data_IF_570340586225
#
_entry.id   IF_570340586225
#
_cell.length_a   1.000
_cell.length_b   1.000
_cell.length_c   1.000
_cell.angle_alpha   90.00
_cell.angle_beta   90.00
_cell.angle_gamma   90.00
#
_symmetry.space_group_name_H-M   'P 1'
#
loop_
_entity.id
_entity.type
_entity.pdbx_description
1 polymer ?
#
# COMPACT_ATOMS: atom_id res chain seq x y z
N UNK A 1 28.18 21.27 16.82
CA UNK A 1 27.23 19.81 17.26
C UNK A 1 26.09 19.99 17.52
N UNK A 2 25.31 19.82 16.08
CA UNK A 2 23.61 20.47 16.07
C UNK A 2 23.00 19.08 16.79
N UNK A 3 21.83 19.96 17.69
CA UNK A 3 20.95 19.21 18.13
C UNK A 3 19.95 18.71 17.12
N UNK A 4 20.49 17.46 17.19
CA UNK A 4 19.59 15.90 16.79
C UNK A 4 18.00 16.80 17.02
N UNK A 5 17.47 17.51 16.90
CA UNK A 5 15.92 17.56 17.10
C UNK A 5 15.20 16.41 17.09
N UNK A 6 14.55 16.10 17.79
CA UNK A 6 13.78 14.87 18.53
C UNK A 6 12.79 14.28 17.32
N UNK A 7 13.27 13.79 15.99
CA UNK A 7 12.63 13.26 14.63
C UNK A 7 11.29 12.27 15.56
N UNK A 8 11.66 11.62 16.57
CA UNK A 8 10.17 10.77 16.98
C UNK A 8 9.03 11.64 17.70
N UNK A 9 9.23 12.65 18.10
CA UNK A 9 8.50 13.65 18.49
C UNK A 9 7.40 14.10 17.38
N UNK A 10 8.43 14.79 16.55
CA UNK A 10 7.37 15.15 15.32
C UNK A 10 6.54 14.00 14.50
N UNK A 11 7.32 12.65 14.31
CA UNK A 11 6.54 12.06 13.71
C UNK A 11 5.48 11.15 14.13
N UNK A 12 5.50 10.95 15.66
CA UNK A 12 4.76 10.32 16.70
C UNK A 12 3.73 11.45 16.80
N UNK A 13 3.48 12.11 16.83
CA UNK A 13 2.72 13.78 17.36
C UNK A 13 1.09 13.31 16.64
N UNK A 14 0.90 13.03 16.19
CA UNK A 14 -0.67 12.79 15.22
C UNK A 14 -0.88 11.44 15.64
N UNK A 15 -0.22 11.23 16.17
CA UNK A 15 -0.82 9.87 16.82
C UNK A 15 -2.60 10.06 17.34
N UNK A 16 -3.48 9.28 17.21
CA UNK A 16 -4.56 9.27 17.51
C UNK A 16 -4.85 7.83 18.42
N UNK A 17 -4.65 8.24 19.54
CA UNK A 17 -5.08 7.14 20.50
C UNK A 17 -6.54 7.29 21.16
N UNK A 18 -7.49 7.09 21.50
CA UNK A 18 -8.63 7.37 22.40
C UNK A 18 -8.10 7.79 23.87
N UNK A 19 -6.82 7.67 24.10
CA UNK A 19 -6.34 7.95 25.58
C UNK A 19 -5.09 8.65 25.17
N UNK A 20 -4.77 9.81 25.82
CA UNK A 20 -3.88 11.07 25.10
C UNK A 20 -2.34 10.08 26.13
N UNK A 21 -2.63 9.43 27.35
CA UNK A 21 -1.30 8.90 27.74
C UNK A 21 -0.44 7.56 27.43
N UNK A 22 -1.87 6.98 26.10
CA UNK A 22 -0.62 6.14 25.37
C UNK A 22 0.27 6.75 24.30
N UNK A 23 -0.47 8.12 23.73
CA UNK A 23 -0.09 8.57 22.62
C UNK A 23 1.81 9.09 23.35
N UNK A 24 1.58 9.80 24.78
CA UNK A 24 2.61 10.06 25.40
C UNK A 24 3.61 8.73 25.79
N UNK A 25 3.34 7.43 25.60
CA UNK A 25 3.55 6.49 26.39
C UNK A 25 4.63 5.95 24.99
N UNK A 26 3.97 5.33 23.93
CA UNK A 26 4.46 5.49 22.31
C UNK A 26 6.06 6.77 22.31
N UNK A 27 5.43 7.79 21.96
CA UNK A 27 6.44 8.42 22.26
C UNK A 27 8.02 8.26 22.59
N UNK A 28 8.07 8.24 24.53
CA UNK A 28 8.94 7.64 25.21
C UNK A 28 9.37 6.68 24.81
N UNK A 29 8.41 5.12 24.47
CA UNK A 29 9.14 3.98 23.55
C UNK A 29 10.15 4.44 22.49
N UNK A 30 9.76 4.98 21.95
CA UNK A 30 9.98 4.95 20.73
C UNK A 30 11.37 5.83 20.69
N UNK A 31 11.39 7.43 21.53
CA UNK A 31 12.60 7.98 21.64
C UNK A 31 13.33 7.23 22.77
N UNK A 32 13.26 6.26 23.02
CA UNK A 32 14.10 5.59 24.10
C UNK A 32 14.84 3.87 23.11
N UNK A 33 14.48 3.55 22.39
CA UNK A 33 14.24 2.42 21.40
C UNK A 33 15.37 2.98 20.27
N UNK A 34 14.94 4.15 20.13
CA UNK A 34 15.56 4.70 18.73
C UNK A 34 17.11 5.59 18.98
N UNK A 35 17.47 5.74 20.11
CA UNK A 35 18.37 6.15 20.54
C UNK A 35 19.96 4.93 20.53
N UNK A 36 19.00 3.47 20.71
CA UNK A 36 19.80 2.41 21.12
C UNK A 36 19.22 1.49 19.94
N UNK A 37 19.64 1.28 18.61
CA UNK A 37 19.02 0.90 17.53
C UNK A 37 19.92 -0.90 18.00
N UNK A 38 19.04 -1.68 18.06
CA UNK A 38 20.04 -3.25 17.69
C UNK A 38 20.14 -3.55 19.36
N UNK A 39 19.58 -2.75 19.95
CA UNK A 39 19.67 -3.41 21.63
C UNK A 39 18.86 -3.67 22.01
N UNK A 40 18.42 -4.80 22.87
CA UNK A 40 17.16 -5.49 23.61
C UNK A 40 16.63 -4.48 24.31
N UNK A 41 15.43 -4.60 24.41
CA UNK A 41 14.54 -3.48 25.84
C UNK A 41 15.49 -3.61 26.58
N UNK A 42 15.35 -4.40 27.39
CA UNK A 42 16.53 -4.41 28.80
C UNK A 42 17.51 -3.28 29.03
N UNK A 43 18.48 -3.59 27.81
CA UNK A 43 19.55 -3.13 27.35
C UNK A 43 19.11 -1.66 26.84
N UNK A 44 18.49 -1.17 26.35
CA UNK A 44 18.11 0.14 25.87
C UNK A 44 17.39 0.84 27.36
N UNK A 45 16.46 0.06 28.14
CA UNK A 45 15.93 1.18 29.12
C UNK A 45 17.44 0.56 30.15
N UNK A 46 18.20 0.72 30.23
CA UNK A 46 19.30 0.14 31.77
C UNK A 46 19.10 1.03 32.70
N UNK A 47 18.57 2.16 32.33
CA UNK A 47 18.58 3.16 33.39
C UNK A 47 17.51 2.98 34.60
N UNK A 48 16.17 2.40 33.65
CA UNK A 48 15.41 2.34 33.97
C UNK A 48 14.52 1.03 34.17
N UNK A 49 14.22 -0.03 35.24
CA UNK A 49 13.67 -0.90 35.61
C UNK A 49 11.98 -0.90 34.90
N UNK A 50 11.31 0.85 35.68
CA UNK A 50 10.27 0.91 35.24
C UNK A 50 9.62 1.12 33.59
N UNK A 51 10.91 1.37 32.72
CA UNK A 51 10.79 2.03 31.54
C UNK A 51 10.89 0.34 30.70
N UNK A 52 11.60 0.01 31.23
CA UNK A 52 11.71 -1.12 30.53
C UNK A 52 10.34 -2.34 30.98
N UNK A 53 9.66 -2.40 31.81
CA UNK A 53 8.24 -2.30 31.90
C UNK A 53 7.55 -1.83 31.49
N UNK A 54 6.98 -0.56 31.20
CA UNK A 54 6.39 0.42 30.53
C UNK A 54 6.60 0.02 28.65
N UNK A 55 7.62 -0.59 28.36
CA UNK A 55 7.59 -0.66 26.60
C UNK A 55 6.63 -2.24 26.61
N UNK A 56 7.38 -3.07 27.84
CA UNK A 56 6.54 -4.35 27.41
C UNK A 56 5.15 -4.38 27.73
N UNK A 57 4.58 -3.26 28.90
CA UNK A 57 3.15 -3.15 28.75
C UNK A 57 2.65 -2.42 27.68
N UNK A 58 3.31 -1.84 26.99
CA UNK A 58 2.71 -0.72 25.59
C UNK A 58 2.49 -1.52 24.71
N UNK A 59 3.09 -2.50 24.32
CA UNK A 59 3.08 -4.12 23.24
C UNK A 59 2.42 -4.70 23.80
N UNK A 60 2.17 -5.16 24.57
CA UNK A 60 0.71 -6.04 25.33
C UNK A 60 -0.62 -5.28 25.73
N UNK A 61 -0.93 -4.06 25.12
CA UNK A 61 -1.68 -3.36 25.47
C UNK A 61 -2.96 -3.39 23.76
N UNK A 62 -3.70 -4.29 24.46
CA UNK A 62 -4.74 -4.49 22.90
C UNK A 62 -5.39 -3.41 22.67
N UNK A 63 -5.34 -2.21 23.36
CA UNK A 63 -6.06 -1.02 22.97
C UNK A 63 -5.12 0.01 22.14
N UNK A 64 -4.02 -0.51 22.32
CA UNK A 64 -2.92 0.18 21.14
C UNK A 64 -2.59 -0.58 19.87
N UNK A 65 -3.36 0.05 18.74
CA UNK A 65 -3.53 -0.79 17.61
C UNK A 65 -2.08 -0.52 17.00
N UNK A 66 -1.38 -1.38 16.31
CA UNK A 66 -0.35 -1.26 15.30
C UNK A 66 -0.48 0.11 14.31
N UNK A 67 -1.83 -0.41 13.84
CA UNK A 67 -2.52 0.79 12.78
C UNK A 67 -2.16 2.24 13.13
N UNK A 68 -2.39 2.35 14.67
CA UNK A 68 -2.93 3.79 14.82
C UNK A 68 -0.93 4.76 14.91
N UNK A 69 -0.24 3.17 15.72
CA UNK A 69 1.25 4.03 15.17
C UNK A 69 1.92 4.12 14.69
N UNK A 70 1.08 3.51 13.04
CA UNK A 70 1.69 3.70 12.08
C UNK A 70 1.04 4.79 11.27
N UNK A 71 0.01 5.43 11.61
CA UNK A 71 -1.17 6.47 10.85
C UNK A 71 -0.14 7.26 11.36
N UNK A 72 0.62 7.58 12.14
CA UNK A 72 1.51 9.04 12.74
C UNK A 72 2.56 9.21 11.46
N UNK A 73 3.09 8.08 11.60
CA UNK A 73 4.20 7.92 10.13
C UNK A 73 3.73 8.39 9.11
N UNK A 74 2.47 8.06 8.65
CA UNK A 74 1.45 8.61 7.49
C UNK A 74 0.88 9.92 7.05
N UNK A 75 0.82 10.32 8.35
CA UNK A 75 0.41 11.90 8.48
C UNK A 75 2.04 12.91 8.74
N UNK A 76 3.01 12.40 8.76
CA UNK A 76 4.32 12.69 8.92
C UNK A 76 4.84 12.77 7.30
N UNK A 77 4.00 12.08 6.36
CA UNK A 77 3.81 12.52 5.21
C UNK A 77 3.69 13.87 4.77
N UNK A 78 4.09 15.21 5.16
CA UNK A 78 3.79 16.50 5.47
C UNK A 78 3.68 16.79 4.12
N UNK A 79 3.51 16.06 3.15
CA UNK A 79 2.92 16.85 2.12
C UNK A 79 1.30 17.05 2.35
N UNK A 80 1.08 18.30 1.79
CA UNK A 80 -0.28 18.88 1.63
C UNK A 80 -1.14 17.85 0.94
N UNK A 81 -2.25 18.45 0.91
CA UNK A 81 -2.97 17.58 0.27
C UNK A 81 -3.10 18.03 -1.32
N UNK A 82 -2.61 16.99 -2.51
CA UNK A 82 -2.34 17.69 -3.63
C UNK A 82 -3.54 18.00 -4.65
N UNK A 83 -4.89 17.07 -4.13
CA UNK A 83 -5.79 17.35 -5.13
C UNK A 83 -6.52 16.21 -4.01
N UNK A 84 -7.93 16.41 -5.06
CA UNK A 84 -9.60 15.24 -4.80
C UNK A 84 -9.94 14.81 -6.14
N UNK A 85 -10.26 13.65 -6.45
CA UNK A 85 -11.10 13.05 -7.52
C UNK A 85 -12.05 11.98 -7.05
N UNK A 86 -12.90 11.73 -7.91
CA UNK A 86 -13.49 10.62 -7.52
C UNK A 86 -13.64 9.74 -8.46
N UNK A 87 -13.69 8.40 -7.90
CA UNK A 87 -13.16 7.02 -8.80
C UNK A 87 -14.31 6.30 -8.44
N UNK A 88 -14.92 5.68 -9.42
CA UNK A 88 -15.51 4.23 -9.35
C UNK A 88 -14.92 3.40 -9.10
N UNK A 89 -15.87 2.65 -7.86
CA UNK A 89 -15.43 0.81 -7.51
C UNK A 89 -16.39 0.17 -7.87
N UNK A 90 -15.82 -0.64 -9.01
CA UNK A 90 -16.57 -1.88 -9.24
C UNK A 90 -17.22 -2.82 -8.35
N UNK A 91 -18.33 -3.14 -8.69
CA UNK A 91 -19.10 -4.46 -7.92
C UNK A 91 -18.31 -5.53 -7.54
N UNK A 92 -18.21 -5.97 -6.46
CA UNK A 92 -17.66 -7.26 -6.32
C UNK A 92 -18.85 -8.12 -5.25
N UNK A 93 -18.45 -9.46 -5.55
CA UNK A 93 -19.65 -10.39 -4.34
C UNK A 93 -20.26 -9.65 -3.07
N UNK A 94 -18.62 -8.92 -2.39
CA UNK A 94 -18.84 -8.62 -1.51
C UNK A 94 -19.26 -7.14 -0.75
N UNK A 95 -19.45 -6.24 -2.44
CA UNK A 95 -19.15 -4.58 -2.14
C UNK A 95 -19.87 -4.14 -3.37
N UNK A 96 -20.65 -3.37 -3.05
CA UNK A 96 -21.87 -2.70 -4.40
C UNK A 96 -20.91 -1.76 -5.18
N UNK A 97 -21.64 -1.30 -6.25
CA UNK A 97 -20.76 -0.47 -7.02
C UNK A 97 -21.32 0.89 -6.40
N UNK A 98 -20.05 1.53 -6.08
CA UNK A 98 -20.03 2.98 -5.47
C UNK A 98 -18.72 4.16 -5.77
N UNK A 99 -19.59 5.11 -5.90
CA UNK A 99 -18.26 6.18 -6.13
C UNK A 99 -17.51 6.40 -4.79
N UNK A 100 -16.21 6.48 -4.72
CA UNK A 100 -15.36 6.90 -3.60
C UNK A 100 -14.56 8.59 -3.93
N UNK A 101 -14.44 9.20 -3.02
CA UNK A 101 -14.43 10.25 -3.23
C UNK A 101 -12.35 10.13 -2.68
N UNK A 102 -11.28 10.42 -3.46
CA UNK A 102 -9.39 10.49 -2.69
C UNK A 102 -9.51 11.36 -2.67
N UNK A 103 -8.70 11.55 -1.67
CA UNK A 103 -7.58 12.50 -1.72
C UNK A 103 -6.09 11.29 -1.44
N UNK A 104 -5.72 12.30 -2.49
CA UNK A 104 -3.47 12.20 -2.64
C UNK A 104 -2.71 12.67 -2.45
N UNK A 105 -1.82 12.45 -1.59
CA UNK A 105 -0.79 12.85 -0.97
C UNK A 105 0.77 12.41 -1.63
N UNK A 106 1.77 13.02 -2.11
CA UNK A 106 2.99 12.87 -2.21
C UNK A 106 4.11 13.27 -2.02
N UNK A 107 5.22 12.26 -2.03
CA UNK A 107 6.90 12.86 -1.81
C UNK A 107 7.70 12.15 -2.32
N UNK A 108 8.40 12.86 -2.86
CA UNK A 108 9.91 11.91 -3.09
C UNK A 108 10.29 11.48 -1.78
N UNK A 109 10.73 10.30 -2.11
CA UNK A 109 11.71 9.50 -0.58
C UNK A 109 13.30 8.71 -1.03
N UNK A 110 13.88 8.62 -0.35
CA UNK A 110 15.34 7.90 -0.79
C UNK A 110 14.87 6.29 0.02
N UNK A 111 15.15 5.63 0.35
CA UNK A 111 15.20 4.28 0.57
C UNK A 111 16.89 3.72 0.72
N UNK A 112 16.88 4.10 2.18
CA UNK A 112 18.54 4.25 2.50
C UNK A 112 19.35 2.55 2.22
N UNK A 113 20.32 2.12 2.27
CA UNK A 113 20.32 0.59 2.58
C UNK A 113 20.59 0.05 4.22
N UNK A 114 19.71 -0.90 3.88
CA UNK A 114 19.48 -1.36 5.66
C UNK A 114 20.99 -1.42 6.70
N UNK A 115 20.99 -0.50 7.43
CA UNK A 115 22.20 -0.32 8.38
C UNK A 115 23.19 -1.60 8.66
N UNK A 116 22.92 -3.05 8.98
CA UNK A 116 23.10 -4.39 9.44
C UNK A 116 23.26 -5.17 8.13
N UNK A 117 23.02 -4.54 6.54
CA UNK A 117 23.24 -5.50 5.80
C UNK A 117 24.49 -6.17 5.28
N UNK A 118 24.98 -7.50 5.18
CA UNK A 118 26.03 -7.70 5.14
C UNK A 118 26.91 -7.17 4.06
N UNK A 119 26.27 -6.70 2.70
CA UNK A 119 27.26 -6.11 1.58
C UNK A 119 26.68 -4.77 1.49
N UNK A 120 26.74 -4.14 2.70
CA UNK A 120 26.20 -2.66 2.34
C UNK A 120 26.74 -2.05 1.25
N UNK A 121 28.32 -2.07 1.57
CA UNK A 121 29.10 -1.14 0.44
C UNK A 121 28.99 -1.57 -0.93
N UNK A 122 28.38 -2.45 -1.23
CA UNK A 122 27.50 -2.98 -2.73
C UNK A 122 26.77 -2.28 -3.13
N UNK A 123 25.67 -1.93 -2.30
CA UNK A 123 24.61 -1.41 -2.59
C UNK A 123 24.54 0.08 -2.35
N UNK A 124 23.25 0.91 -2.90
CA UNK A 124 23.23 2.12 -3.36
C UNK A 124 21.72 2.73 -2.65
N UNK A 125 21.58 3.56 -1.58
CA UNK A 125 20.32 4.21 -1.75
C UNK A 125 19.61 3.89 -2.96
N UNK A 126 18.04 4.16 -3.39
CA UNK A 126 16.83 3.85 -3.89
C UNK A 126 16.03 5.07 -3.93
N UNK A 127 16.15 5.74 -5.03
CA UNK A 127 15.02 7.16 -5.06
C UNK A 127 14.08 6.72 -5.33
N UNK A 128 12.90 6.97 -4.88
CA UNK A 128 11.39 6.19 -5.02
C UNK A 128 10.19 7.62 -4.95
N UNK A 129 8.97 7.27 -5.48
CA UNK A 129 8.17 8.09 -5.27
C UNK A 129 7.13 7.59 -4.11
N UNK A 130 6.35 8.16 -2.91
CA UNK A 130 5.39 7.69 -2.35
C UNK A 130 4.13 8.41 -2.79
N UNK A 131 2.97 7.62 -2.84
CA UNK A 131 1.37 8.05 -3.06
C UNK A 131 0.85 7.81 -1.99
N UNK A 132 0.17 8.64 -0.75
CA UNK A 132 -0.87 8.30 -0.25
C UNK A 132 -2.18 8.91 -0.43
N UNK A 133 -2.92 7.46 -0.72
CA UNK A 133 -3.99 7.56 -1.64
C UNK A 133 -5.29 7.42 -0.09
N UNK A 134 -5.95 8.36 0.23
CA UNK A 134 -7.20 8.10 1.14
C UNK A 134 -8.85 8.51 0.55
N UNK A 135 -9.47 7.83 0.87
CA UNK A 135 -11.04 7.69 1.08
C UNK A 135 -10.89 8.85 1.48
N UNK A 136 -12.23 9.87 1.34
CA UNK A 136 -13.24 11.13 2.32
C UNK A 136 -14.77 10.61 2.32
N UNK A 137 -14.66 10.50 3.71
CA UNK A 137 -16.10 10.12 4.22
C UNK A 137 -16.52 8.80 3.99
N UNK A 138 -15.74 7.40 4.34
CA UNK A 138 -15.96 6.30 3.82
C UNK A 138 -17.20 5.81 4.02
N UNK A 139 -18.31 5.01 3.50
CA UNK A 139 -19.48 4.43 3.85
C UNK A 139 -18.85 3.78 5.54
N UNK A 140 -19.90 3.90 6.17
CA UNK A 140 -20.05 3.15 8.08
C UNK A 140 -19.52 1.41 7.30
N UNK A 141 -20.41 0.95 6.35
CA UNK A 141 -20.58 -0.25 6.46
C UNK A 141 -19.60 -0.82 5.45
N UNK A 142 -18.84 -0.26 4.44
CA UNK A 142 -17.55 -0.30 3.41
C UNK A 142 -16.22 -0.25 4.10
N UNK A 143 -15.18 -0.88 4.57
CA UNK A 143 -13.97 -0.61 4.54
C UNK A 143 -12.94 0.39 3.33
N UNK A 144 -12.62 1.17 4.14
CA UNK A 144 -11.92 2.48 3.48
C UNK A 144 -10.90 2.12 2.70
N UNK A 145 -11.04 3.00 1.40
CA UNK A 145 -9.78 2.63 0.38
C UNK A 145 -8.65 3.88 0.83
N UNK A 146 -7.60 2.93 1.11
CA UNK A 146 -6.06 3.33 1.95
C UNK A 146 -4.95 2.68 0.92
N UNK A 147 -4.73 3.43 0.18
CA UNK A 147 -3.10 2.70 -0.32
C UNK A 147 -2.25 3.35 -0.14
N UNK A 148 -1.23 3.27 -0.14
CA UNK A 148 0.41 3.64 -0.31
C UNK A 148 1.04 2.84 -0.96
N UNK A 149 1.31 3.76 -2.15
CA UNK A 149 1.43 2.95 -3.06
C UNK A 149 3.35 3.79 -3.21
N UNK A 150 4.43 2.76 -4.19
CA UNK A 150 5.74 2.91 -4.30
C UNK A 150 5.98 2.99 -5.43
N UNK A 151 6.56 3.71 -6.37
CA UNK A 151 6.95 4.16 -7.64
C UNK A 151 8.19 5.02 -7.90
N UNK A 152 8.40 4.52 -9.31
CA UNK A 152 9.71 5.06 -10.16
C UNK A 152 9.32 5.86 -10.83
N UNK A 153 7.77 6.15 -10.93
CA UNK A 153 7.11 6.99 -11.93
C UNK A 153 7.50 8.43 -11.55
N UNK A 154 7.49 9.40 -12.61
CA UNK A 154 7.54 10.85 -11.93
C UNK A 154 5.83 11.10 -11.04
N UNK A 155 6.20 11.99 -9.89
CA UNK A 155 5.02 12.52 -9.39
C UNK A 155 4.56 14.59 -9.24
N UNK A 156 5.40 14.85 -9.57
CA UNK A 156 5.33 16.12 -9.61
C UNK A 156 4.62 17.49 -9.69
N UNK A 157 3.31 16.44 -10.63
CA UNK A 157 2.33 17.10 -10.79
C UNK A 157 1.42 16.25 -10.05
N UNK A 158 -0.06 17.16 -10.02
CA UNK A 158 -0.98 16.38 -9.86
C UNK A 158 -1.53 15.45 -10.84
N UNK A 159 -1.49 15.84 -12.24
CA UNK A 159 -1.88 15.12 -13.31
C UNK A 159 -1.00 13.73 -13.15
N UNK A 160 0.41 13.74 -12.88
CA UNK A 160 1.05 12.53 -12.85
C UNK A 160 0.74 11.18 -11.85
N UNK A 161 0.22 12.15 -10.53
CA UNK A 161 -0.40 10.87 -9.35
C UNK A 161 -1.47 10.77 -9.49
N UNK A 162 -2.34 10.89 -10.20
CA UNK A 162 -3.61 10.69 -10.96
C UNK A 162 -3.18 9.35 -11.99
N UNK A 163 -2.40 9.54 -12.71
CA UNK A 163 -2.27 8.92 -13.22
C UNK A 163 -1.24 7.35 -12.79
N UNK A 164 -0.35 7.46 -11.82
CA UNK A 164 -0.48 6.54 -10.99
C UNK A 164 -1.23 5.23 -10.50
N UNK A 165 -2.46 6.45 -9.71
CA UNK A 165 -3.47 5.93 -9.10
C UNK A 165 -4.41 5.19 -9.83
N UNK A 166 -4.76 5.83 -10.91
CA UNK A 166 -5.34 5.09 -12.42
C UNK A 166 -4.99 3.70 -12.70
N UNK A 167 -3.83 3.70 -12.72
CA UNK A 167 -3.23 2.71 -13.48
C UNK A 167 -2.95 1.82 -12.35
N UNK A 168 -2.90 2.25 -10.88
CA UNK A 168 -3.17 1.13 -9.70
C UNK A 168 -4.70 0.52 -9.96
N UNK A 169 -5.29 1.41 -10.10
CA UNK A 169 -6.77 0.81 -10.20
C UNK A 169 -6.92 -0.37 -10.89
N UNK A 170 -6.51 -0.36 -11.72
CA UNK A 170 -6.50 -1.06 -12.85
C UNK A 170 -5.71 -2.31 -12.89
N UNK A 171 -5.23 -3.05 -11.56
CA UNK A 171 -4.25 -3.78 -11.36
C UNK A 171 -5.59 -4.94 -11.08
N UNK A 172 -6.41 -4.93 -10.46
CA UNK A 172 -7.44 -5.77 -11.11
C UNK A 172 -7.90 -6.48 -12.02
N UNK A 173 -7.80 -6.12 -12.84
CA UNK A 173 -7.84 -6.42 -14.56
C UNK A 173 -7.15 -8.01 -14.93
N UNK A 174 -5.78 -8.23 -14.23
CA UNK A 174 -4.92 -9.54 -14.22
C UNK A 174 -5.84 -10.55 -13.53
N UNK A 175 -6.63 -10.18 -12.57
CA UNK A 175 -7.58 -11.06 -12.03
C UNK A 175 -8.90 -11.31 -12.92
N UNK A 176 -9.33 -10.75 -13.39
CA UNK A 176 -10.21 -10.87 -14.77
C UNK A 176 -9.70 -11.98 -15.61
N UNK A 177 -8.50 -11.41 -16.26
CA UNK A 177 -7.81 -12.48 -17.22
C UNK A 177 -7.33 -14.15 -16.46
N UNK A 178 -7.49 -13.81 -14.97
CA UNK A 178 -7.09 -15.13 -14.64
C UNK A 178 -8.68 -16.01 -14.54
N UNK A 179 -9.51 -15.71 -14.17
CA UNK A 179 -10.84 -15.59 -14.11
C UNK A 179 -11.56 -15.99 -15.66
N UNK A 180 -11.03 -15.26 -16.78
CA UNK A 180 -11.32 -15.44 -18.12
C UNK A 180 -10.49 -16.92 -18.59
N UNK A 181 -9.82 -17.26 -18.53
CA UNK A 181 -8.94 -18.20 -18.09
C UNK A 181 -9.10 -19.05 -17.80
N UNK A 182 -9.42 -19.44 -16.95
CA UNK A 182 -9.47 -20.49 -15.54
C UNK A 182 -11.05 -21.07 -16.11
N UNK A 183 -11.94 -20.30 -15.26
CA UNK A 183 -13.48 -20.52 -15.76
C UNK A 183 -14.22 -20.21 -16.63
N UNK A 184 -13.81 -19.35 -17.67
CA UNK A 184 -14.27 -19.24 -19.15
C UNK A 184 -13.81 -19.74 -19.69
N UNK A 185 -12.54 -19.97 -19.94
CA UNK A 185 -11.87 -21.30 -20.92
C UNK A 185 -11.53 -22.29 -20.65
N UNK A 186 -11.49 -23.02 -18.78
CA UNK A 186 -12.07 -24.16 -18.37
C UNK A 186 -9.98 -24.66 -18.68
N UNK A 187 -9.10 -24.01 -18.53
CA UNK A 187 -8.09 -24.66 -18.63
C UNK A 187 -7.31 -25.66 -17.88
N UNK A 188 -8.06 -25.59 -16.29
CA UNK A 188 -7.85 -26.42 -15.63
C UNK A 188 -8.53 -27.69 -15.54
N UNK A 189 -9.28 -27.79 -16.60
CA UNK A 189 -10.58 -28.97 -16.55
C UNK A 189 -9.32 -30.05 -18.10
N UNK A 190 -7.92 -29.58 -18.57
CA UNK A 190 -7.31 -30.01 -19.97
C UNK A 190 -7.11 -31.17 -19.27
N UNK A 191 -6.94 -32.44 -19.38
CA UNK A 191 -6.52 -33.87 -19.06
C UNK A 191 -5.38 -34.10 -20.19
N UNK A 192 -4.43 -33.06 -20.22
CA UNK A 192 -3.11 -32.93 -21.15
C UNK A 192 -1.93 -33.94 -20.03
N UNK A 193 -1.06 -34.80 -20.56
CA UNK A 193 -0.20 -35.91 -19.89
C UNK A 193 1.24 -34.77 -19.72
N UNK A 194 1.66 -34.21 -20.37
CA UNK A 194 2.87 -33.83 -20.47
C UNK A 194 3.13 -32.46 -20.42
N UNK A 195 4.03 -32.04 -19.67
CA UNK A 195 4.79 -30.92 -19.09
C UNK A 195 4.32 -29.63 -20.63
N UNK A 196 4.94 -30.29 -21.98
CA UNK A 196 5.16 -29.76 -22.82
C UNK A 196 3.11 -29.33 -23.46
N UNK A 197 2.70 -30.08 -23.55
CA UNK A 197 1.15 -29.79 -24.11
C UNK A 197 0.59 -28.90 -23.29
N UNK A 198 0.60 -29.18 -22.06
CA UNK A 198 0.42 -28.08 -20.97
C UNK A 198 0.49 -26.39 -21.38
N UNK A 199 1.60 -26.42 -21.16
CA UNK A 199 2.61 -25.69 -22.13
C UNK A 199 1.64 -24.48 -22.99
N UNK A 200 1.64 -25.52 -23.90
CA UNK A 200 1.16 -25.40 -25.61
C UNK A 200 -0.03 -24.40 -25.47
N UNK A 201 -0.62 -25.47 -24.43
CA UNK A 201 -2.20 -25.17 -24.46
C UNK A 201 -2.38 -23.98 -23.14
N UNK A 202 -1.63 -23.72 -22.39
CA UNK A 202 -1.18 -22.03 -21.98
C UNK A 202 -1.04 -21.07 -22.68
N UNK A 203 0.07 -21.31 -22.98
CA UNK A 203 0.09 -19.99 -24.51
C UNK A 203 -1.34 -20.20 -25.25
N UNK A 204 -1.60 -20.83 -25.71
CA UNK A 204 -3.08 -20.92 -26.72
C UNK A 204 -3.90 -20.48 -26.09
N UNK A 205 -4.46 -21.03 -24.67
CA UNK A 205 -5.86 -20.03 -24.25
C UNK A 205 -5.52 -19.21 -23.42
N UNK A 206 -3.93 -18.38 -23.54
CA UNK A 206 -3.69 -17.30 -22.55
C UNK A 206 -4.17 -16.45 -23.94
N UNK A 207 -3.82 -16.15 -24.98
CA UNK A 207 -4.37 -15.91 -26.15
C UNK A 207 -5.53 -15.26 -26.58
N UNK A 208 -6.37 -16.64 -26.17
CA UNK A 208 -7.90 -16.56 -26.64
C UNK A 208 -8.29 -15.69 -25.12
N UNK A 209 -8.03 -16.10 -24.24
CA UNK A 209 -8.22 -15.37 -22.68
C UNK A 209 -8.32 -14.06 -22.94
N UNK A 210 -7.63 -13.60 -23.30
CA UNK A 210 -6.99 -12.10 -23.76
C UNK A 210 -7.99 -12.02 -24.66
N UNK A 211 -8.20 -11.96 -25.80
CA UNK A 211 -8.77 -11.77 -26.74
C UNK A 211 -10.39 -11.46 -26.12
N UNK A 212 -11.18 -12.62 -25.91
CA UNK A 212 -12.14 -12.38 -25.10
C UNK A 212 -12.26 -11.79 -24.06
N UNK A 213 -11.61 -10.98 -23.73
CA UNK A 213 -11.46 -10.44 -22.48
C UNK A 213 -11.59 -8.74 -23.33
N UNK A 214 -10.49 -8.65 -24.28
CA UNK A 214 -10.31 -7.39 -25.10
C UNK A 214 -11.54 -7.25 -25.22
N UNK A 215 -12.92 -7.95 -26.38
CA UNK A 215 -13.59 -8.13 -27.43
C UNK A 215 -14.94 -7.50 -25.93
N UNK A 216 -14.55 -8.27 -24.82
CA UNK A 216 -15.63 -7.47 -23.94
C UNK A 216 -15.62 -6.19 -23.55
N UNK A 217 -14.44 -5.74 -23.14
CA UNK A 217 -14.21 -4.31 -22.97
C UNK A 217 -14.36 -3.42 -24.20
N UNK A 218 -14.31 -3.57 -25.08
CA UNK A 218 -14.64 -2.75 -26.43
C UNK A 218 -15.86 -2.70 -26.68
N UNK A 219 -17.02 -3.44 -26.73
CA UNK A 219 -18.01 -3.46 -26.69
C UNK A 219 -18.66 -2.76 -25.19
N UNK A 220 -17.95 -2.40 -24.18
CA UNK A 220 -18.86 -1.95 -22.85
C UNK A 220 -18.12 -0.72 -23.18
N UNK A 221 -17.11 -0.17 -23.99
CA UNK A 221 -16.68 1.09 -24.20
C UNK A 221 -16.99 1.76 -24.94
N UNK A 222 -16.56 1.16 -25.94
CA UNK A 222 -17.41 1.81 -27.58
C UNK A 222 -18.35 0.39 -28.47
N UNK A 223 -19.79 0.75 -27.69
CA UNK A 223 -21.12 -0.12 -27.87
C UNK A 223 -21.32 -0.15 -29.59
N UNK A 224 -21.23 0.88 -29.69
CA UNK A 224 -21.20 1.60 -31.78
C UNK A 224 -20.28 1.05 -32.72
N UNK A 225 -19.28 0.39 -31.84
CA UNK A 225 -17.88 0.24 -32.94
C UNK A 225 -18.39 -0.58 -33.67
N UNK A 226 -18.09 -0.65 -34.69
CA UNK A 226 -18.27 -2.37 -35.87
C UNK A 226 -17.43 -3.79 -35.15
N UNK A 227 -17.90 -4.33 -35.25
CA UNK A 227 -17.22 -5.89 -34.31
C UNK A 227 -15.98 -6.00 -35.14
N UNK A 228 -16.08 -5.73 -36.22
CA UNK A 228 -14.74 -5.95 -37.43
C UNK A 228 -13.35 -5.58 -36.37
N UNK A 229 -13.55 -4.48 -36.02
CA UNK A 229 -12.41 -3.93 -35.75
C UNK A 229 -11.25 -4.22 -34.28
N UNK A 230 -12.02 -5.61 -33.82
CA UNK A 230 -12.13 -5.91 -32.32
C UNK A 230 -11.05 -7.47 -32.20
#
# INVERSE_FOLDING_TARGET
>A
MARLQDWSSQEIHYSAFDDCWHGKRVQEVVRCLSKHPGQSVPQAASESKSQSQSIYRLWANKRVKPEQIRASHHMSVGAAVLGQMNIEIPRNPERVLRTACLTVRAMAVKIEVPRHHKQRSKYQPIQLNIILVEEVNPPQEAKPIRWLLLTTLPVETLAQVWQCVRWYSLRWLIERFHYTLKSGCKIEQLQLETKDRLLNALATYSIVAWRLMHLTYCARLHPEQSCEIA
#
